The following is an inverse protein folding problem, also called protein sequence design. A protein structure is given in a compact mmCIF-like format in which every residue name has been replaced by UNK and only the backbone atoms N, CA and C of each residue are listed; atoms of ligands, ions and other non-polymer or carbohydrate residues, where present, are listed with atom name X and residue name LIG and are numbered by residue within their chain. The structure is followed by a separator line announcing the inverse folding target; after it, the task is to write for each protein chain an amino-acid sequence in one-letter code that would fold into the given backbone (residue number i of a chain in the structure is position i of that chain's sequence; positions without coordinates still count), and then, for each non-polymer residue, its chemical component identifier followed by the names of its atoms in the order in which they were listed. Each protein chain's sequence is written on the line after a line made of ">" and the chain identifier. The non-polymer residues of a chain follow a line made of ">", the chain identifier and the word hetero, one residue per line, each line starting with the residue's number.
data_IF_372434833228
#
_entry.id   IF_372434833228
#
_cell.length_a   1.000
_cell.length_b   1.000
_cell.length_c   1.000
_cell.angle_alpha   90.00
_cell.angle_beta   90.00
_cell.angle_gamma   90.00
#
_symmetry.space_group_name_H-M   'P 1'
#
loop_
_entity.id
_entity.type
_entity.pdbx_description
1 polymer ?
#
# COMPACT_ATOMS: atom_id res chain seq x y z
N UNK A 1 4.76 17.81 11.65
CA UNK A 1 3.03 17.43 11.10
C UNK A 1 2.83 16.20 12.69
N UNK A 2 2.04 16.29 12.87
CA UNK A 2 1.55 15.72 14.21
C UNK A 2 1.43 13.79 13.72
N UNK A 3 1.70 13.04 14.36
CA UNK A 3 1.52 11.66 14.69
C UNK A 3 0.14 11.12 13.74
N UNK A 4 -1.12 12.00 14.34
CA UNK A 4 -2.03 11.48 13.97
C UNK A 4 -2.63 11.97 12.74
N UNK A 5 -2.29 13.27 12.35
CA UNK A 5 -2.06 13.54 10.79
C UNK A 5 -1.86 13.15 10.05
N UNK A 6 -0.07 12.49 10.16
CA UNK A 6 0.16 11.69 9.52
C UNK A 6 -0.34 10.75 8.90
N UNK A 7 -1.21 9.81 10.44
CA UNK A 7 -1.86 8.56 10.12
C UNK A 7 -2.74 8.24 9.26
N UNK A 8 -3.68 9.89 9.64
CA UNK A 8 -4.96 10.19 8.21
C UNK A 8 -5.13 9.99 7.09
N UNK A 9 -3.43 11.13 7.13
CA UNK A 9 -3.84 11.32 5.59
C UNK A 9 -3.09 10.01 4.99
N UNK A 10 -2.14 9.37 5.32
CA UNK A 10 -1.27 7.94 5.08
C UNK A 10 -2.79 6.67 4.97
N UNK A 11 -4.06 6.86 5.48
CA UNK A 11 -4.66 5.77 5.09
C UNK A 11 -5.56 6.15 3.97
N UNK A 12 -5.90 7.66 3.85
CA UNK A 12 -6.29 7.83 2.81
C UNK A 12 -5.67 7.95 1.90
N UNK A 13 -4.57 7.95 1.25
CA UNK A 13 -3.24 7.64 0.64
C UNK A 13 -3.64 5.71 -0.02
N UNK A 14 -3.27 5.08 1.12
CA UNK A 14 -3.41 3.87 1.11
C UNK A 14 -4.92 3.45 0.37
N UNK A 15 -5.87 3.98 0.93
CA UNK A 15 -7.35 3.50 0.15
C UNK A 15 -7.41 4.31 -1.40
N UNK A 16 -6.51 6.00 -1.82
CA UNK A 16 -6.52 6.07 -2.76
C UNK A 16 -5.57 4.87 -3.66
N UNK A 17 -4.31 4.33 -3.25
CA UNK A 17 -3.59 3.50 -4.54
C UNK A 17 -4.54 2.00 -4.13
N UNK A 18 -5.60 1.75 -3.33
CA UNK A 18 -6.25 0.82 -3.30
C UNK A 18 -7.18 0.57 -4.76
N UNK A 19 -7.99 1.67 -4.66
CA UNK A 19 -8.73 1.88 -5.96
C UNK A 19 -8.21 2.28 -7.35
N UNK A 20 -7.04 2.93 -7.28
CA UNK A 20 -6.44 2.55 -8.38
C UNK A 20 -6.22 1.65 -8.73
N UNK A 21 -5.52 0.30 -8.24
CA UNK A 21 -5.36 -1.09 -8.64
C UNK A 21 -6.45 -1.86 -8.80
N UNK A 22 -7.89 -1.31 -7.97
CA UNK A 22 -8.96 -1.64 -8.92
C UNK A 22 -9.65 -1.43 -9.99
N UNK A 23 -9.10 -0.43 -10.46
CA UNK A 23 -9.39 0.68 -11.62
C UNK A 23 -8.31 0.13 -13.01
N UNK A 24 -7.17 -0.61 -12.67
CA UNK A 24 -6.62 -0.37 -13.58
C UNK A 24 -6.66 -1.27 -14.66
N UNK A 25 -7.30 -2.28 -14.22
CA UNK A 25 -8.44 -3.48 -15.18
C UNK A 25 -7.00 -4.66 -15.20
N UNK A 26 -6.01 -4.82 -14.78
CA UNK A 26 -5.45 -5.46 -14.40
C UNK A 26 -6.22 -6.88 -13.30
N UNK A 27 -5.77 -7.93 -13.56
CA UNK A 27 -6.11 -8.81 -12.24
C UNK A 27 -5.08 -9.05 -11.62
N UNK A 28 -5.43 -8.45 -10.26
CA UNK A 28 -4.56 -8.61 -9.13
C UNK A 28 -5.27 -8.65 -7.91
N UNK A 29 -4.77 -9.85 -6.85
CA UNK A 29 -4.95 -9.56 -6.11
C UNK A 29 -4.89 -8.89 -4.79
N UNK A 30 -5.66 -8.21 -4.22
CA UNK A 30 -5.50 -7.18 -3.03
C UNK A 30 -5.57 -7.29 -1.87
N UNK A 31 -5.03 -7.45 -0.92
CA UNK A 31 -5.22 -7.74 0.62
C UNK A 31 -4.69 -6.63 1.39
N UNK A 32 -5.98 -6.33 2.01
CA UNK A 32 -5.59 -5.04 3.05
C UNK A 32 -5.46 -6.04 4.11
N UNK A 33 -4.44 -5.47 4.97
CA UNK A 33 -3.78 -6.16 6.16
C UNK A 33 -3.65 -5.06 7.50
N UNK A 34 -4.19 -5.41 8.39
CA UNK A 34 -3.62 -4.91 9.86
C UNK A 34 -2.80 -3.73 9.69
N UNK A 35 -2.56 -2.64 10.59
CA UNK A 35 -1.61 -1.81 10.37
C UNK A 35 -1.02 -0.91 9.12
N UNK A 36 -2.04 -0.73 8.24
CA UNK A 36 -1.61 0.24 6.94
C UNK A 36 -1.21 -0.51 6.37
N UNK A 37 -1.30 -1.69 5.96
CA UNK A 37 -0.49 -3.02 4.98
C UNK A 37 -1.12 -3.13 3.71
N UNK A 38 -0.68 -3.04 2.28
CA UNK A 38 -1.59 -3.81 1.39
C UNK A 38 -0.86 -4.99 0.70
N UNK A 39 -1.02 -5.78 0.35
CA UNK A 39 -0.63 -6.75 -0.13
C UNK A 39 -0.81 -6.89 -1.58
N UNK A 40 -0.14 -6.99 -2.51
CA UNK A 40 -1.02 -7.17 -4.06
C UNK A 40 -0.23 -7.89 -4.36
N UNK A 41 -0.69 -9.24 -5.11
CA UNK A 41 -0.10 -10.26 -5.82
C UNK A 41 -0.64 -10.39 -7.33
N UNK A 42 0.27 -10.23 -8.64
CA UNK A 42 -0.17 -10.30 -9.74
C UNK A 42 -0.21 -11.67 -10.48
N UNK A 43 -0.90 -12.02 -11.58
CA UNK A 43 -1.10 -13.00 -11.90
C UNK A 43 0.08 -13.97 -12.09
N UNK A 44 1.31 -13.36 -12.79
CA UNK A 44 2.97 -13.54 -12.37
C UNK A 44 3.34 -14.30 -11.58
N UNK A 45 2.85 -14.14 -9.74
CA UNK A 45 2.89 -14.43 -9.16
C UNK A 45 3.96 -13.43 -8.07
N UNK A 46 4.01 -12.79 -8.76
CA UNK A 46 5.09 -11.83 -7.95
C UNK A 46 4.02 -11.04 -6.85
N UNK A 47 5.25 -9.98 -6.29
CA UNK A 47 4.05 -9.37 -5.16
C UNK A 47 4.83 -7.84 -4.74
N UNK A 48 3.98 -7.33 -4.60
CA UNK A 48 4.08 -6.04 -4.12
C UNK A 48 4.03 -5.75 -2.64
N UNK A 49 4.31 -5.32 -2.01
CA UNK A 49 3.52 -4.64 -0.67
C UNK A 49 4.00 -3.25 -0.45
N UNK A 50 2.65 -2.57 0.11
CA UNK A 50 3.04 -1.37 0.09
C UNK A 50 2.18 -1.16 1.74
N UNK A 51 3.11 0.20 2.79
CA UNK A 51 2.71 -0.32 3.79
C UNK A 51 2.99 1.37 4.53
N UNK A 52 2.30 1.82 5.20
CA UNK A 52 2.90 2.95 6.05
C UNK A 52 3.26 2.51 7.61
N UNK A 53 4.67 3.65 7.46
CA UNK A 53 5.89 3.40 8.19
C UNK A 53 5.77 4.68 9.15
N UNK A 54 4.75 4.85 10.32
CA UNK A 54 4.66 6.01 11.07
C UNK A 54 5.99 6.55 11.94
N UNK A 55 7.00 5.55 12.71
CA UNK A 55 7.57 6.28 12.91
C UNK A 55 8.44 7.12 11.91
N UNK A 56 8.85 6.39 10.80
CA UNK A 56 9.15 7.65 9.46
C UNK A 56 8.59 8.39 9.14
N UNK A 57 7.42 8.34 9.37
CA UNK A 57 6.27 8.98 8.59
C UNK A 57 6.52 9.04 7.02
N UNK A 58 6.86 8.27 6.86
CA UNK A 58 5.87 7.23 4.72
C UNK A 58 5.52 6.50 4.87
N UNK A 59 6.05 6.44 3.12
CA UNK A 59 4.96 4.98 3.04
C UNK A 59 6.04 4.18 1.95
N UNK A 60 6.11 3.19 2.31
CA UNK A 60 7.11 2.75 1.90
C UNK A 60 6.51 1.51 0.69
N UNK A 61 7.05 1.07 -0.53
CA UNK A 61 7.28 0.23 -1.30
C UNK A 61 8.23 -1.46 -1.34
N UNK A 62 7.79 -2.35 -1.27
CA UNK A 62 8.70 -3.31 -1.02
C UNK A 62 8.05 -4.18 -2.76
N UNK A 63 8.88 -4.33 -4.04
CA UNK A 63 8.27 -5.09 -5.18
C UNK A 63 9.54 -5.64 -5.69
N UNK A 64 9.36 -6.64 -6.65
CA UNK A 64 10.65 -7.69 -7.27
C UNK A 64 11.31 -6.62 -7.45
N UNK A 65 11.49 -5.53 -7.77
CA UNK A 65 12.81 -4.55 -8.29
C UNK A 65 13.36 -3.65 -6.89
N UNK A 66 12.69 -4.16 -5.85
CA UNK A 66 13.37 -3.18 -4.40
C UNK A 66 12.87 -2.63 -3.62
N UNK A 67 13.03 -2.11 -2.57
CA UNK A 67 11.99 -1.10 -1.73
C UNK A 67 13.37 0.43 -0.96
#
# INVERSE_FOLDING_TARGET
>A
MEESAFNAIAETELARIESAFEDCGAEIDIEPKPGGILELEFENGSKMIINRHTAAREIWVAAKSGG
#
